data_IF_347301008923
#
_entry.id   IF_347301008923
#
_cell.length_a   1.000
_cell.length_b   1.000
_cell.length_c   1.000
_cell.angle_alpha   90.00
_cell.angle_beta   90.00
_cell.angle_gamma   90.00
#
_symmetry.space_group_name_H-M   'P 1'
#
loop_
_entity.id
_entity.type
_entity.pdbx_description
1 polymer ?
#
# COMPACT_ATOMS: atom_id res chain seq x y z
N UNK A 1 -1.56 -16.64 2.51
CA UNK A 1 -1.34 -15.28 2.36
C UNK A 1 0.03 -14.17 1.67
N UNK A 2 -0.27 -13.45 1.11
CA UNK A 2 0.97 -13.12 0.13
C UNK A 2 1.85 -12.20 1.06
N UNK A 3 3.34 -12.40 1.09
CA UNK A 3 4.61 -12.00 1.83
C UNK A 3 4.57 -10.24 1.64
N UNK A 4 3.72 -9.69 0.77
CA UNK A 4 3.73 -8.00 0.73
C UNK A 4 2.85 -7.51 2.08
N UNK A 5 1.89 -8.77 2.60
CA UNK A 5 0.90 -8.28 3.71
C UNK A 5 1.58 -8.42 4.99
N UNK A 6 2.71 -9.48 4.86
CA UNK A 6 3.56 -9.77 5.95
C UNK A 6 4.37 -8.24 6.26
N UNK A 7 5.02 -7.96 4.88
CA UNK A 7 6.08 -6.74 4.59
C UNK A 7 5.44 -5.91 5.40
N UNK A 8 4.21 -5.57 4.92
CA UNK A 8 3.53 -4.15 5.72
C UNK A 8 2.94 -4.10 6.92
N UNK A 9 2.80 -5.34 7.68
CA UNK A 9 2.47 -5.72 9.19
C UNK A 9 3.99 -5.28 9.76
N UNK A 10 4.88 -5.74 9.17
CA UNK A 10 5.92 -5.29 10.10
C UNK A 10 6.88 -4.09 10.13
N UNK A 11 5.95 -3.45 8.54
CA UNK A 11 6.41 -2.31 8.94
C UNK A 11 5.86 -1.32 9.32
N UNK A 12 4.69 -1.49 10.18
CA UNK A 12 3.80 -0.57 10.84
C UNK A 12 4.61 -0.98 12.30
N UNK A 13 4.74 -2.32 12.74
CA UNK A 13 4.98 -2.67 13.90
C UNK A 13 6.67 -1.76 14.25
N UNK A 14 7.36 -1.58 12.82
CA UNK A 14 8.71 -0.81 12.92
C UNK A 14 8.64 0.63 12.77
N UNK A 15 7.50 0.91 12.52
CA UNK A 15 7.12 2.66 12.28
C UNK A 15 6.68 2.56 13.76
N UNK A 16 5.74 1.86 14.51
CA UNK A 16 5.31 1.83 15.95
C UNK A 16 6.22 2.50 17.07
N UNK A 17 7.31 1.12 16.86
CA UNK A 17 8.39 1.58 17.56
C UNK A 17 9.83 2.20 17.93
N UNK A 18 9.63 2.65 16.40
CA UNK A 18 10.13 4.07 16.07
C UNK A 18 9.38 5.43 16.78
N UNK A 19 7.91 5.46 17.19
CA UNK A 19 7.54 5.92 17.52
C UNK A 19 7.58 6.32 19.07
N UNK A 20 7.53 5.46 19.51
CA UNK A 20 7.86 4.98 21.24
C UNK A 20 9.15 5.34 21.69
N UNK A 21 10.05 4.74 20.57
CA UNK A 21 11.40 5.31 20.74
C UNK A 21 11.54 7.01 20.76
N UNK A 22 11.36 7.50 19.87
CA UNK A 22 10.85 9.26 20.20
C UNK A 22 10.66 9.67 21.14
N UNK A 23 9.34 9.21 21.25
CA UNK A 23 8.20 9.68 22.34
C UNK A 23 9.22 8.68 23.91
N UNK A 24 10.05 8.01 24.42
CA UNK A 24 10.49 8.26 25.67
C UNK A 24 11.71 8.38 25.69
N UNK A 25 12.74 8.95 24.12
CA UNK A 25 14.00 9.19 24.37
C UNK A 25 14.65 10.30 24.30
N UNK A 26 13.09 11.53 23.43
CA UNK A 26 13.42 12.52 22.70
C UNK A 26 12.44 13.90 23.58
N UNK A 27 13.36 14.67 25.02
CA UNK A 27 13.21 15.52 25.56
C UNK A 27 13.04 16.90 25.15
N UNK A 28 13.21 17.16 23.72
CA UNK A 28 13.54 18.36 23.00
C UNK A 28 12.36 18.99 22.87
N UNK A 29 11.72 19.70 22.98
CA UNK A 29 10.40 20.15 22.28
C UNK A 29 10.97 21.48 22.05
N UNK A 30 10.61 22.26 20.35
CA UNK A 30 9.61 21.15 20.02
C UNK A 30 10.19 20.29 18.56
N UNK A 31 10.96 20.03 18.69
CA UNK A 31 11.63 19.02 17.43
C UNK A 31 11.07 17.36 17.55
N UNK A 32 11.25 16.63 18.49
CA UNK A 32 10.04 15.73 19.21
C UNK A 32 8.57 15.30 18.78
N UNK A 33 7.69 16.34 19.01
CA UNK A 33 6.66 16.94 18.76
C UNK A 33 6.69 16.91 17.20
N UNK A 34 6.91 17.99 16.76
CA UNK A 34 7.29 17.52 14.85
C UNK A 34 7.29 16.20 14.30
N UNK A 35 8.51 15.67 14.63
CA UNK A 35 8.46 14.37 14.07
C UNK A 35 7.36 13.03 14.70
N UNK A 36 7.26 13.53 15.93
CA UNK A 36 6.05 12.32 16.16
C UNK A 36 4.43 12.55 15.56
N UNK A 37 4.47 14.00 15.35
CA UNK A 37 3.24 14.20 14.05
C UNK A 37 3.44 13.79 12.70
N UNK A 38 4.63 13.89 12.21
CA UNK A 38 4.99 13.21 11.41
C UNK A 38 4.73 11.70 10.78
N UNK A 39 5.51 11.01 11.86
CA UNK A 39 5.56 9.96 12.12
C UNK A 39 3.86 8.78 12.13
N UNK A 40 2.88 9.87 13.19
CA UNK A 40 1.60 9.65 12.70
C UNK A 40 0.72 9.54 11.98
N UNK A 41 1.46 11.05 10.63
CA UNK A 41 0.86 10.75 9.64
C UNK A 41 1.19 9.79 8.54
N UNK A 42 2.15 9.31 8.73
CA UNK A 42 2.82 8.01 7.97
C UNK A 42 2.05 6.72 8.30
N UNK A 43 2.05 6.80 9.93
CA UNK A 43 1.96 5.39 10.28
C UNK A 43 -0.25 5.16 10.13
N UNK A 44 -0.83 6.68 10.20
CA UNK A 44 -2.25 6.26 9.75
C UNK A 44 -2.42 5.37 8.21
N UNK A 45 -1.44 6.19 7.28
CA UNK A 45 -1.92 5.26 6.14
C UNK A 45 -1.42 4.09 5.67
N UNK A 46 -0.63 3.53 6.55
CA UNK A 46 -0.05 1.63 6.88
C UNK A 46 -0.90 1.23 7.59
N UNK A 47 -1.47 1.63 8.75
CA UNK A 47 -2.63 1.41 9.65
C UNK A 47 -3.75 1.25 8.60
N UNK A 48 -4.34 2.27 8.05
CA UNK A 48 -5.34 1.88 7.04
C UNK A 48 -5.35 0.79 5.60
N UNK A 49 -4.04 0.89 5.10
CA UNK A 49 -3.61 -0.45 4.23
C UNK A 49 -3.61 -1.89 4.84
N UNK A 50 -3.24 -1.89 6.19
CA UNK A 50 -3.08 -2.99 6.53
C UNK A 50 -4.44 -3.54 7.08
N UNK A 51 -5.34 -2.80 7.53
CA UNK A 51 -6.19 -3.24 7.80
C UNK A 51 -7.69 -3.45 6.71
N UNK A 52 -6.94 -3.01 5.83
CA UNK A 52 -7.63 -3.27 4.34
C UNK A 52 -7.27 -4.92 3.92
N UNK A 53 -5.71 -5.23 4.45
CA UNK A 53 -5.14 -6.28 3.88
C UNK A 53 -5.64 -7.50 4.65
N UNK A 54 -6.15 -7.38 5.77
CA UNK A 54 -6.40 -8.28 6.76
C UNK A 54 -7.91 -8.45 7.42
N UNK A 55 -8.29 -7.62 5.94
CA UNK A 55 -10.51 -8.06 5.74
C UNK A 55 -10.26 -9.27 5.35
N UNK A 56 -11.29 -10.29 5.99
CA UNK A 56 -11.60 -11.80 5.71
C UNK A 56 -12.29 -11.57 4.38
N UNK A 57 -12.33 -11.24 3.32
CA UNK A 57 -12.86 -11.05 2.04
C UNK A 57 -11.54 -10.12 1.10
N UNK A 58 -10.71 -9.61 1.70
CA UNK A 58 -9.43 -8.99 0.76
C UNK A 58 -8.50 -10.20 -0.02
N UNK A 59 -8.53 -10.66 -0.87
CA UNK A 59 -7.81 -11.47 -2.14
C UNK A 59 -6.41 -10.99 -2.59
N UNK A 60 -5.82 -11.21 -3.66
CA UNK A 60 -4.72 -11.26 -4.48
C UNK A 60 -5.36 -10.01 -5.50
N UNK A 61 -6.64 -9.97 -5.61
CA UNK A 61 -7.45 -9.26 -6.50
C UNK A 61 -7.29 -7.56 -6.11
N UNK A 62 -7.63 -7.17 -5.12
CA UNK A 62 -7.20 -6.09 -4.34
C UNK A 62 -5.94 -5.61 -3.84
N UNK A 63 -4.26 -6.40 -3.72
CA UNK A 63 -3.60 -6.04 -3.45
C UNK A 63 -3.16 -4.95 -4.41
N UNK A 64 -3.32 -4.86 -5.55
CA UNK A 64 -3.17 -3.73 -6.37
C UNK A 64 -3.42 -2.47 -6.20
N UNK A 65 -5.02 -2.36 -6.15
CA UNK A 65 -5.49 -1.07 -5.20
C UNK A 65 -5.15 -0.56 -4.21
N UNK A 66 -5.03 -1.60 -3.01
CA UNK A 66 -4.65 -1.08 -2.03
C UNK A 66 -3.11 -0.81 -2.18
N UNK A 67 -2.30 -1.58 -2.56
CA UNK A 67 -0.67 -0.83 -2.32
C UNK A 67 -0.31 0.20 -2.96
N UNK A 68 -1.36 0.41 -4.31
CA UNK A 68 -0.85 1.44 -5.68
C UNK A 68 -1.69 2.77 -4.82
N UNK A 69 -3.25 2.32 -3.94
CA UNK A 69 -3.34 3.32 -3.36
C UNK A 69 -2.27 3.89 -1.86
N UNK A 70 -1.93 3.36 -0.97
CA UNK A 70 -0.81 3.26 -0.44
C UNK A 70 0.45 4.23 -0.38
N UNK A 71 1.21 3.84 -1.84
CA UNK A 71 1.97 4.18 -2.82
C UNK A 71 1.37 5.56 -3.19
N UNK A 72 0.32 6.25 -3.54
CA UNK A 72 0.10 7.63 -3.96
C UNK A 72 -0.33 8.53 -2.46
N UNK A 73 -1.03 7.65 -1.84
CA UNK A 73 -1.19 8.43 -0.47
C UNK A 73 0.53 9.28 -0.10
N UNK A 74 1.58 7.99 -0.04
CA UNK A 74 2.76 8.19 0.25
C UNK A 74 3.82 8.96 -0.25
N UNK A 75 3.29 9.04 -1.69
CA UNK A 75 4.08 9.82 -2.69
C UNK A 75 3.42 11.71 -2.45
N UNK A 76 2.27 11.68 -2.31
CA UNK A 76 1.36 12.87 -2.00
C UNK A 76 2.29 13.33 -0.85
N UNK A 77 2.42 13.21 0.13
CA UNK A 77 3.14 13.48 1.91
C UNK A 77 3.88 14.00 1.22
N UNK A 78 5.43 13.36 0.15
CA UNK A 78 6.30 14.16 -0.22
C UNK A 78 5.91 15.19 -1.33
N UNK A 79 4.99 15.72 -2.18
CA UNK A 79 4.71 17.14 -2.84
C UNK A 79 3.19 18.00 -2.31
N UNK A 80 2.80 17.25 -1.75
CA UNK A 80 1.83 18.05 -0.63
C UNK A 80 2.23 19.20 0.45
N UNK A 81 2.01 20.35 0.33
CA UNK A 81 2.70 21.26 1.40
C UNK A 81 2.62 20.67 2.88
N UNK A 82 3.91 19.43 3.00
CA UNK A 82 4.83 19.47 3.74
C UNK A 82 3.66 18.31 5.28
N UNK A 83 3.97 17.01 4.71
CA UNK A 83 4.37 15.96 6.03
C UNK A 83 2.63 16.31 6.97
N UNK A 84 1.43 16.84 6.42
CA UNK A 84 0.55 17.14 7.26
C UNK A 84 0.51 18.38 7.76
N UNK A 85 -0.51 19.46 7.81
CA UNK A 85 -0.59 20.75 8.39
C UNK A 85 0.00 21.38 9.85
N UNK A 86 0.16 20.46 11.10
CA UNK A 86 0.39 20.36 11.87
C UNK A 86 1.84 20.28 12.00
N UNK A 87 2.44 19.65 10.98
CA UNK A 87 4.26 19.40 10.53
C UNK A 87 4.64 20.67 10.47
N UNK A 88 4.08 21.65 9.70
CA UNK A 88 3.92 22.74 9.23
C UNK A 88 3.90 23.93 10.24
N UNK A 89 3.32 23.92 11.31
CA UNK A 89 2.88 24.97 11.95
C UNK A 89 4.06 24.50 13.46
N UNK A 90 4.44 23.44 13.18
CA UNK A 90 5.71 23.16 14.18
C UNK A 90 6.72 23.34 14.08
N UNK A 91 7.21 23.15 12.76
CA UNK A 91 8.47 23.82 11.67
C UNK A 91 8.36 25.45 12.01
N UNK A 92 7.70 25.82 11.52
CA UNK A 92 7.58 27.19 11.55
C UNK A 92 7.67 27.60 13.22
N UNK A 93 7.56 27.25 13.79
CA UNK A 93 8.01 27.35 15.17
C UNK A 93 9.22 27.52 15.68
N UNK A 94 10.31 26.30 14.73
CA UNK A 94 11.51 26.34 15.12
C UNK A 94 12.50 27.35 14.89
N UNK A 95 13.06 27.80 15.59
CA UNK A 95 14.23 29.33 15.14
C UNK A 95 15.28 29.34 14.53
N UNK A 96 15.51 27.71 14.71
CA UNK A 96 16.83 28.09 13.66
C UNK A 96 16.76 27.09 12.25
N UNK A 97 16.83 27.81 11.03
CA UNK A 97 16.90 27.48 9.54
C UNK A 97 17.00 26.56 9.56
N UNK A 98 18.23 25.64 9.59
CA UNK A 98 19.27 24.63 9.86
C UNK A 98 18.76 23.44 10.30
N UNK A 99 18.37 23.70 11.55
CA UNK A 99 16.93 22.55 12.00
C UNK A 99 15.94 22.75 11.24
N UNK A 100 15.42 22.86 10.80
CA UNK A 100 14.10 22.89 10.05
C UNK A 100 14.35 22.68 8.58
N UNK A 101 15.37 22.44 7.96
CA UNK A 101 16.36 22.21 6.73
C UNK A 101 16.39 20.85 7.07
N UNK A 102 17.05 19.94 8.08
CA UNK A 102 17.43 18.91 8.13
C UNK A 102 16.28 17.97 8.37
N UNK A 103 15.47 18.04 9.42
CA UNK A 103 14.25 18.03 9.67
C UNK A 103 13.49 17.41 8.34
N UNK A 104 13.45 18.37 7.47
CA UNK A 104 12.58 18.66 6.09
C UNK A 104 13.09 17.48 5.42
N UNK A 105 14.76 17.32 5.14
CA UNK A 105 15.45 16.20 4.66
C UNK A 105 15.14 14.65 5.71
N UNK A 106 15.66 14.86 7.05
CA UNK A 106 15.20 13.93 7.26
C UNK A 106 13.71 12.91 6.96
N UNK A 107 12.37 14.00 7.24
CA UNK A 107 11.57 13.24 6.50
C UNK A 107 11.31 12.73 5.63
N UNK A 108 11.66 13.53 4.11
CA UNK A 108 11.51 13.23 3.23
C UNK A 108 12.22 11.54 2.72
N UNK A 109 13.65 11.46 3.32
CA UNK A 109 14.40 10.73 3.38
C UNK A 109 13.98 9.13 3.86
N UNK A 110 12.87 9.34 5.16
CA UNK A 110 12.36 8.77 5.52
C UNK A 110 11.11 7.81 5.18
N UNK A 111 10.29 8.92 4.67
CA UNK A 111 9.05 8.41 3.61
C UNK A 111 9.75 7.74 2.36
N UNK A 112 10.59 8.45 1.73
CA UNK A 112 11.30 7.87 0.82
C UNK A 112 11.68 6.27 0.78
N UNK A 113 12.34 5.88 1.79
CA UNK A 113 12.74 4.52 2.25
C UNK A 113 11.26 3.65 2.70
N UNK A 114 9.99 4.03 3.68
CA UNK A 114 9.12 3.73 3.37
C UNK A 114 8.59 3.25 1.66
N UNK A 115 8.63 3.92 1.53
CA UNK A 115 8.51 3.83 -0.41
C UNK A 115 8.92 2.66 -1.10
N UNK A 116 9.87 3.18 -0.89
CA UNK A 116 11.88 1.72 -1.67
C UNK A 116 11.27 0.09 -0.80
N UNK A 117 10.73 0.14 0.13
CA UNK A 117 10.56 -0.82 1.20
C UNK A 117 9.24 -1.96 0.65
N UNK A 118 8.54 -0.75 0.66
CA UNK A 118 6.83 -1.57 -0.03
C UNK A 118 7.16 -1.41 -1.42
N UNK A 119 7.79 -0.80 -2.33
CA UNK A 119 8.05 -1.35 -3.37
C UNK A 119 8.69 -2.56 -3.82
N UNK A 120 9.86 -2.43 -3.05
CA UNK A 120 10.60 -3.45 -3.53
C UNK A 120 10.49 -5.45 -3.59
N UNK A 121 9.17 -5.35 -2.48
CA UNK A 121 8.57 -6.60 -2.12
C UNK A 121 7.07 -6.69 -3.04
N UNK A 122 6.54 -5.34 -3.76
CA UNK A 122 5.33 -5.51 -5.03
C UNK A 122 6.25 -5.40 -6.32
N UNK A 123 6.91 -5.16 -6.28
CA UNK A 123 7.24 -4.99 -7.98
C UNK A 123 7.68 -6.48 -8.88
N UNK A 124 8.26 -7.58 -8.09
CA UNK A 124 8.33 -8.76 -8.51
C UNK A 124 6.63 -9.53 -9.04
N UNK A 125 5.81 -8.96 -7.89
CA UNK A 125 4.30 -9.89 -8.44
C UNK A 125 3.27 -8.59 -8.66
N UNK A 126 4.08 -7.71 -9.14
CA UNK A 126 3.05 -5.99 -9.52
C UNK A 126 2.27 -6.36 -10.50
N UNK A 127 2.71 -7.17 -11.14
CA UNK A 127 2.16 -6.89 -12.63
C UNK A 127 1.00 -8.31 -12.91
N UNK A 128 1.24 -8.97 -11.86
CA UNK A 128 0.22 -10.37 -11.84
C UNK A 128 -1.04 -9.32 -11.02
N UNK A 129 -0.82 -8.61 -10.27
CA UNK A 129 -1.80 -8.35 -9.21
C UNK A 129 -2.68 -7.59 -9.88
N UNK A 130 -2.04 -6.24 -10.48
CA UNK A 130 -2.36 -5.74 -12.31
C UNK A 130 -3.55 -6.40 -13.06
N UNK A 131 -2.37 -7.40 -13.52
CA UNK A 131 -3.63 -8.20 -14.54
C UNK A 131 -4.84 -9.04 -14.04
N UNK A 132 -4.75 -9.23 -12.33
CA UNK A 132 -6.33 -9.92 -12.06
C UNK A 132 -6.81 -8.77 -11.30
N UNK A 133 -6.65 -7.35 -11.25
CA UNK A 133 -7.35 -6.57 -10.41
C UNK A 133 -9.04 -6.47 -11.06
N UNK A 134 -8.58 -6.85 -12.94
CA UNK A 134 -10.23 -6.59 -13.23
C UNK A 134 -11.39 -7.84 -12.37
N UNK A 135 -10.94 -8.44 -11.34
CA UNK A 135 -12.12 -9.28 -11.38
C UNK A 135 -12.54 -9.15 -9.62
N UNK A 136 -11.61 -7.83 -9.07
CA UNK A 136 -12.11 -7.42 -8.06
C UNK A 136 -13.32 -6.45 -7.65
N UNK A 137 -14.24 -7.14 -6.03
CA UNK A 137 -15.69 -6.69 -6.26
C UNK A 137 -15.90 -5.11 -6.32
N UNK A 138 -14.84 -4.29 -5.88
CA UNK A 138 -15.20 -3.20 -5.94
C UNK A 138 -14.84 -2.23 -7.27
N UNK A 139 -15.14 -3.06 -8.79
CA UNK A 139 -14.89 -2.43 -10.36
C UNK A 139 -15.55 -3.41 -11.05
N UNK A 140 -16.75 -4.27 -10.55
CA UNK A 140 -16.61 -5.20 -11.44
C UNK A 140 -18.22 -4.52 -11.51
N UNK A 141 -18.38 -3.72 -12.60
CA UNK A 141 -20.05 -3.93 -13.73
C UNK A 141 -19.57 -4.94 -14.70
N UNK A 142 -20.07 -6.63 -14.26
CA UNK A 142 -19.72 -7.56 -14.99
C UNK A 142 -19.75 -7.68 -16.94
N UNK A 143 -20.37 -6.52 -17.08
CA UNK A 143 -21.04 -5.96 -18.35
C UNK A 143 -19.40 -5.11 -19.39
N UNK A 144 -18.67 -4.66 -18.04
CA UNK A 144 -17.00 -4.21 -18.81
C UNK A 144 -16.01 -4.77 -18.86
N UNK A 145 -16.29 -6.23 -18.09
CA UNK A 145 -15.20 -7.38 -18.14
C UNK A 145 -15.33 -7.85 -20.33
N UNK A 146 -13.72 -7.22 -20.70
CA UNK A 146 -13.98 -7.64 -22.57
C UNK A 146 -13.11 -8.90 -22.31
N UNK A 147 -13.36 -10.09 -23.46
CA UNK A 147 -12.64 -10.88 -23.59
C UNK A 147 -11.32 -10.90 -23.64
N UNK A 148 -10.70 -9.81 -24.30
CA UNK A 148 -9.19 -9.14 -24.60
C UNK A 148 -8.64 -9.14 -23.17
N UNK A 149 -9.32 -8.91 -22.10
CA UNK A 149 -8.74 -8.48 -20.69
C UNK A 149 -8.49 -10.12 -20.18
N UNK A 150 -9.29 -11.13 -20.35
CA UNK A 150 -9.18 -12.40 -19.90
C UNK A 150 -8.24 -13.02 -20.21
N UNK A 151 -8.37 -12.58 -21.88
CA UNK A 151 -6.90 -13.65 -22.65
C UNK A 151 -6.08 -13.53 -22.27
N UNK A 152 -5.65 -11.66 -21.82
CA UNK A 152 -4.33 -11.36 -21.23
C UNK A 152 -3.88 -11.72 -20.09
N UNK A 153 -4.87 -12.16 -19.08
CA UNK A 153 -4.86 -12.45 -17.45
C UNK A 153 -4.20 -14.48 -17.62
N UNK A 154 -4.71 -14.81 -19.00
CA UNK A 154 -4.42 -16.16 -19.28
C UNK A 154 -2.86 -16.09 -19.64
N UNK A 155 -3.03 -15.30 -20.58
CA UNK A 155 -1.29 -15.42 -21.08
C UNK A 155 -0.25 -14.97 -20.13
N UNK A 156 -0.18 -13.98 -19.13
CA UNK A 156 0.13 -13.51 -18.01
C UNK A 156 0.67 -14.89 -17.26
N UNK A 157 -0.69 -15.64 -16.44
CA UNK A 157 -0.18 -16.78 -15.71
C UNK A 157 0.59 -18.10 -16.61
N UNK A 158 0.19 -18.20 -18.00
CA UNK A 158 1.07 -18.61 -18.70
C UNK A 158 2.36 -18.77 -18.99
N UNK A 159 3.09 -17.22 -19.34
CA UNK A 159 4.20 -17.08 -19.65
C UNK A 159 4.97 -17.04 -18.40
N UNK A 160 4.39 -17.24 -16.82
CA UNK A 160 5.13 -16.68 -15.63
C UNK A 160 5.39 -18.10 -14.45
N UNK A 161 4.60 -18.77 -15.36
CA UNK A 161 4.48 -20.21 -14.87
C UNK A 161 3.65 -20.72 -13.48
N UNK A 162 2.73 -19.45 -13.43
CA UNK A 162 2.11 -19.44 -12.03
C UNK A 162 1.45 -20.79 -11.88
N UNK A 163 1.51 -21.23 -10.83
CA UNK A 163 0.69 -23.02 -10.54
C UNK A 163 -0.38 -22.62 -10.08
N UNK A 164 -1.04 -23.74 -10.20
CA UNK A 164 -3.07 -24.27 -10.07
C UNK A 164 -3.40 -23.59 -8.63
N UNK A 165 -2.11 -23.98 -7.61
CA UNK A 165 -2.82 -24.40 -6.34
C UNK A 165 -2.35 -22.09 -5.81
N UNK A 166 -1.13 -21.47 -6.69
CA UNK A 166 -1.17 -20.25 -5.95
C UNK A 166 -2.33 -19.50 -6.38
N UNK A 167 -2.70 -19.77 -7.84
CA UNK A 167 -4.10 -19.19 -8.26
C UNK A 167 -5.10 -19.84 -7.55
N UNK A 168 -5.06 -20.96 -6.79
CA UNK A 168 -6.54 -21.46 -6.08
C UNK A 168 -6.81 -20.87 -4.67
N UNK A 169 -5.67 -20.39 -4.11
CA UNK A 169 -5.16 -19.59 -2.55
C UNK A 169 -5.73 -18.35 -3.30
N UNK A 170 -5.41 -17.85 -4.04
CA UNK A 170 -5.31 -16.28 -4.09
C UNK A 170 -6.81 -15.96 -5.06
N UNK A 171 -7.36 -16.77 -5.73
CA UNK A 171 -9.09 -16.55 -6.37
C UNK A 171 -9.96 -17.64 -5.95
N UNK A 172 -10.31 -18.07 -4.70
CA UNK A 172 -11.44 -18.85 -3.82
C UNK A 172 -12.15 -18.09 -3.91
N UNK A 173 -12.63 -16.70 -3.79
CA UNK A 173 -13.37 -15.74 -3.75
C UNK A 173 -14.16 -15.65 -4.94
N UNK A 174 -12.96 -15.68 -6.29
CA UNK A 174 -13.80 -15.44 -7.53
C UNK A 174 -14.70 -16.56 -7.93
N UNK A 175 -14.91 -17.98 -6.86
CA UNK A 175 -15.61 -18.64 -7.55
C UNK A 175 -17.42 -18.59 -7.40
N UNK A 176 -17.80 -17.30 -6.70
CA UNK A 176 -19.13 -16.70 -6.75
C UNK A 176 -19.23 -16.34 -7.92
N UNK A 177 -18.28 -15.50 -8.78
CA UNK A 177 -18.47 -14.84 -9.80
C UNK A 177 -18.59 -15.59 -10.84
N UNK A 178 -17.65 -16.67 -11.14
CA UNK A 178 -17.28 -17.55 -12.11
C UNK A 178 -18.61 -17.87 -12.71
N UNK A 179 -19.83 -18.05 -12.07
CA UNK A 179 -21.02 -18.91 -12.95
C UNK A 179 -21.44 -17.23 -13.90
N UNK A 180 -21.24 -16.03 -13.16
CA UNK A 180 -21.39 -15.10 -14.10
C UNK A 180 -20.41 -14.73 -15.56
N UNK A 181 -19.37 -14.85 -15.25
CA UNK A 181 -18.31 -14.69 -16.35
C UNK A 181 -18.40 -15.87 -17.20
N UNK A 182 -19.03 -17.26 -16.64
CA UNK A 182 -19.11 -17.99 -17.47
C UNK A 182 -20.68 -17.90 -18.38
N UNK A 183 -21.54 -17.77 -17.82
CA UNK A 183 -22.92 -17.03 -18.26
C UNK A 183 -23.00 -15.55 -19.37
N UNK A 184 -21.89 -15.41 -19.20
CA UNK A 184 -21.42 -14.18 -20.10
C UNK A 184 -20.72 -14.23 -21.81
N UNK A 185 -19.85 -15.75 -21.63
CA UNK A 185 -19.15 -15.94 -22.36
C UNK A 185 -19.77 -17.57 -22.71
N UNK A 186 -20.53 -17.77 -22.48
CA UNK A 186 -21.18 -19.44 -22.99
C UNK A 186 -20.14 -20.26 -22.92
N UNK A 187 -19.81 -20.12 -21.65
CA UNK A 187 -18.69 -21.80 -20.88
C UNK A 187 -17.49 -21.90 -21.54
N UNK A 188 -16.75 -21.24 -20.77
CA UNK A 188 -15.33 -21.80 -21.04
C UNK A 188 -15.19 -23.28 -21.17
#
# INVERSE_FOLDING_TARGET
>A
MPEIVVRIFLLQIKVETLFLWIYVECLAFPIAECSLYFLNNVLAEVQEANLLLQRHYTTGVNLYSIITDLLRKLNNRLDDHYFGRKVMDLLEKIQHPTEINDLKKLFRSFNQIVIQYIESYYQDHSLLYKSILIFGEIHVDIERIEWKSIGHCITFIYANNIDNVCLYNEFNHIGSKYIGIKGKFDGI
#
